data_IF_915927784787
#
_entry.id   IF_915927784787
#
_cell.length_a   1.000
_cell.length_b   1.000
_cell.length_c   1.000
_cell.angle_alpha   90.00
_cell.angle_beta   90.00
_cell.angle_gamma   90.00
#
_symmetry.space_group_name_H-M   'P 1'
#
loop_
_entity.id
_entity.type
_entity.pdbx_description
1 polymer ?
#
# COMPACT_ATOMS: atom_id res chain seq x y z
N UNK A 1 6.88 -12.92 -0.83
CA UNK A 1 5.80 -13.64 -0.35
C UNK A 1 4.76 -14.25 -0.87
N UNK A 2 4.56 -15.01 -0.37
CA UNK A 2 3.31 -16.16 -0.77
C UNK A 2 2.08 -15.35 -0.64
N UNK A 3 1.15 -15.36 -1.64
CA UNK A 3 -0.57 -14.92 -2.01
C UNK A 3 -1.82 -15.70 -1.89
N UNK A 4 -1.11 -16.99 -2.04
CA UNK A 4 -2.15 -18.51 -2.10
C UNK A 4 -3.24 -18.29 -0.95
N UNK A 5 -2.64 -17.76 0.06
CA UNK A 5 -4.00 -18.65 1.38
C UNK A 5 -4.59 -17.27 1.37
N UNK A 6 -5.99 -17.30 2.12
CA UNK A 6 -7.13 -16.38 1.96
C UNK A 6 -6.76 -14.83 2.69
N UNK A 7 -5.88 -15.15 4.04
CA UNK A 7 -5.64 -14.11 4.26
C UNK A 7 -3.97 -13.81 4.70
N UNK A 8 -3.13 -13.02 5.01
CA UNK A 8 -2.11 -12.60 5.00
C UNK A 8 -1.47 -13.08 6.50
N UNK A 9 -0.27 -13.82 6.63
CA UNK A 9 0.31 -14.11 8.00
C UNK A 9 -0.65 -13.28 9.22
N UNK A 10 -0.75 -13.59 10.04
CA UNK A 10 -0.98 -13.05 11.30
C UNK A 10 0.42 -12.40 12.02
N UNK A 11 1.56 -13.03 11.90
CA UNK A 11 2.74 -12.24 12.53
C UNK A 11 3.62 -11.00 11.53
N UNK A 12 2.60 -11.05 10.04
CA UNK A 12 2.95 -9.60 9.44
C UNK A 12 2.81 -8.64 10.43
N UNK A 13 3.27 -7.23 10.24
CA UNK A 13 2.96 -5.89 10.73
C UNK A 13 1.59 -4.97 10.24
N UNK A 14 1.13 -4.44 10.58
CA UNK A 14 -0.03 -3.87 9.70
C UNK A 14 -0.21 -3.17 8.08
N UNK A 15 0.83 -2.36 8.24
CA UNK A 15 1.48 -1.96 6.72
C UNK A 15 2.03 -2.87 5.76
N UNK A 16 2.90 -4.07 6.88
CA UNK A 16 3.03 -5.74 5.53
C UNK A 16 1.76 -6.74 5.36
N UNK A 17 1.05 -6.45 6.14
CA UNK A 17 -0.11 -6.57 5.78
C UNK A 17 -1.64 -5.97 4.88
N UNK A 18 -1.23 -4.79 4.80
CA UNK A 18 -1.51 -3.71 3.82
C UNK A 18 -1.15 -4.03 2.74
N UNK A 19 0.73 -4.09 1.92
CA UNK A 19 1.03 -4.61 0.90
C UNK A 19 0.77 -5.93 0.70
N UNK A 20 -0.28 -6.67 1.66
CA UNK A 20 -0.06 -8.18 1.41
C UNK A 20 -1.01 -8.27 0.34
N UNK A 21 -2.20 -7.35 1.00
CA UNK A 21 -3.66 -7.55 0.38
C UNK A 21 -3.67 -6.59 -1.03
N UNK A 22 -2.43 -5.79 -1.26
CA UNK A 22 -2.75 -4.82 -2.84
C UNK A 22 -2.27 -5.79 -3.41
N UNK A 23 -0.72 -6.39 -3.33
CA UNK A 23 -0.20 -7.59 -4.36
C UNK A 23 -1.03 -9.14 -4.55
N UNK A 24 -1.98 -9.41 -3.73
CA UNK A 24 -3.17 -10.63 -3.88
C UNK A 24 -4.22 -9.90 -4.70
N UNK A 25 -4.73 -8.51 -4.64
CA UNK A 25 -5.53 -7.77 -5.46
C UNK A 25 -5.10 -7.70 -6.92
N UNK A 26 -3.75 -8.00 -7.12
CA UNK A 26 -3.14 -7.67 -8.55
C UNK A 26 -2.99 -6.52 -8.65
N UNK A 27 -2.48 -5.29 -7.37
CA UNK A 27 -2.66 -4.01 -7.36
C UNK A 27 -3.71 -3.36 -8.49
N UNK A 28 -4.83 -3.57 -8.56
CA UNK A 28 -5.84 -2.78 -8.86
C UNK A 28 -7.32 -2.78 -7.61
N UNK A 29 -7.93 -1.64 -8.21
CA UNK A 29 -9.22 -1.36 -7.13
C UNK A 29 -10.15 -2.75 -6.77
N UNK A 30 -10.36 -2.81 -5.82
CA UNK A 30 -11.44 -4.37 -5.61
C UNK A 30 -11.41 -4.45 -3.91
N UNK A 31 -11.80 -5.85 -3.46
CA UNK A 31 -11.73 -6.37 -1.95
C UNK A 31 -10.68 -6.17 -1.33
N UNK A 32 -9.66 -6.53 -1.96
CA UNK A 32 -8.22 -6.74 -1.29
C UNK A 32 -7.41 -4.99 -1.12
N UNK A 33 -8.33 -4.18 -2.20
CA UNK A 33 -7.67 -2.99 -2.21
C UNK A 33 -7.87 -2.14 -0.89
N UNK A 34 -9.53 -2.50 -1.13
CA UNK A 34 -10.37 -1.90 0.26
C UNK A 34 -9.62 -1.89 1.45
N UNK A 35 -9.57 -3.67 1.74
CA UNK A 35 -8.82 -3.87 2.84
C UNK A 35 -7.46 -3.11 3.02
N UNK A 36 -6.56 -3.15 1.78
CA UNK A 36 -5.57 -2.27 2.10
C UNK A 36 -5.72 -0.69 2.59
N UNK A 37 -6.25 -0.47 1.59
CA UNK A 37 -6.45 0.91 2.31
C UNK A 37 -7.48 1.15 3.68
N UNK A 38 -8.38 0.49 3.80
CA UNK A 38 -8.77 0.61 5.74
C UNK A 38 -7.45 0.44 7.10
N UNK A 39 -6.55 -1.10 6.48
CA UNK A 39 -5.38 -0.56 7.33
C UNK A 39 -4.64 0.35 7.31
N UNK A 40 -4.69 0.91 5.88
CA UNK A 40 -3.52 2.73 5.82
C UNK A 40 -4.24 3.41 6.59
N UNK A 41 -5.68 3.90 6.57
CA UNK A 41 -6.71 4.78 7.14
C UNK A 41 -7.01 4.39 8.74
N UNK A 42 -6.40 3.53 9.25
CA UNK A 42 -6.68 3.13 10.27
C UNK A 42 -5.45 3.64 11.47
N UNK A 43 -4.38 4.26 10.56
CA UNK A 43 -3.12 4.77 11.31
C UNK A 43 -2.33 5.58 11.05
N UNK A 44 -2.90 6.37 9.89
CA UNK A 44 -2.72 7.61 9.27
C UNK A 44 -1.62 8.78 9.96
N UNK A 45 -0.67 8.88 9.55
CA UNK A 45 0.37 10.05 10.16
C UNK A 45 1.45 9.04 10.83
N UNK A 46 1.23 7.99 10.78
CA UNK A 46 2.66 6.97 10.83
C UNK A 46 2.79 6.92 9.43
N UNK A 47 4.21 6.54 8.97
CA UNK A 47 5.39 6.69 7.62
C UNK A 47 4.88 6.18 6.96
N UNK A 48 4.62 4.67 7.61
CA UNK A 48 4.58 2.83 6.83
C UNK A 48 2.92 3.42 6.29
N UNK A 49 2.04 3.26 6.92
CA UNK A 49 0.68 3.65 6.73
C UNK A 49 0.58 4.81 5.63
N UNK A 50 0.85 5.77 5.52
CA UNK A 50 0.87 6.98 4.88
C UNK A 50 1.60 6.45 3.61
N UNK A 51 2.46 5.92 3.41
CA UNK A 51 3.26 5.30 2.19
C UNK A 51 2.43 4.16 1.76
N UNK A 52 2.04 3.08 2.06
CA UNK A 52 1.16 2.65 1.84
C UNK A 52 0.09 2.95 1.01
N UNK A 53 -0.58 4.06 1.93
CA UNK A 53 -2.15 4.95 1.43
C UNK A 53 -1.51 5.46 -0.08
N UNK A 54 -0.80 6.51 -0.35
CA UNK A 54 -0.23 6.89 -1.58
C UNK A 54 -0.47 5.69 -2.34
N UNK A 55 0.56 4.36 -2.28
CA UNK A 55 0.24 3.48 -3.08
C UNK A 55 -1.42 3.13 -3.54
N UNK A 56 -2.15 3.37 -2.34
CA UNK A 56 -3.74 2.47 -2.91
C UNK A 56 -3.74 3.85 -4.14
N UNK A 57 -4.03 5.47 -3.38
CA UNK A 57 -4.48 6.29 -4.50
C UNK A 57 -3.66 6.25 -5.59
N UNK A 58 -2.02 5.88 -5.80
CA UNK A 58 -2.29 5.56 -7.19
C UNK A 58 -2.48 4.28 -8.04
N UNK A 59 -3.15 3.52 -7.14
CA UNK A 59 -3.30 2.21 -7.64
C UNK A 59 -5.31 2.69 -8.53
N UNK A 60 -6.00 3.34 -7.18
CA UNK A 60 -7.04 4.25 -7.66
C UNK A 60 -6.61 4.83 -9.05
N UNK A 61 -5.81 5.60 -9.88
CA UNK A 61 -5.34 6.45 -10.63
C UNK A 61 -6.07 8.26 -10.52
N UNK A 62 -5.71 8.25 -8.67
CA UNK A 62 -5.93 9.45 -8.17
C UNK A 62 -4.30 10.28 -8.17
N UNK A 63 -3.77 11.01 -8.80
CA UNK A 63 -2.31 11.15 -8.48
C UNK A 63 -1.81 12.52 -7.36
N UNK A 64 -3.09 12.91 -7.23
CA UNK A 64 -3.88 14.04 -6.45
C UNK A 64 -3.41 13.75 -5.05
N UNK A 65 -4.45 12.86 -4.56
CA UNK A 65 -3.72 12.22 -3.13
C UNK A 65 -2.68 11.31 -3.13
N UNK A 66 -2.37 10.59 -4.00
CA UNK A 66 -1.01 10.00 -4.40
C UNK A 66 -0.21 11.02 -3.49
N UNK A 67 0.04 11.83 -4.31
CA UNK A 67 1.12 13.11 -4.47
C UNK A 67 1.02 13.65 -2.47
N UNK A 68 -0.26 13.94 -2.10
CA UNK A 68 -0.73 13.93 -1.05
C UNK A 68 0.28 13.31 -0.05
N UNK A 69 0.02 11.94 -0.28
CA UNK A 69 0.47 11.01 0.81
C UNK A 69 1.57 10.37 1.01
N UNK A 70 1.95 10.49 -0.07
CA UNK A 70 3.88 10.36 -0.91
C UNK A 70 4.39 11.66 0.27
N UNK A 71 3.83 12.67 0.15
CA UNK A 71 4.43 14.06 1.03
C UNK A 71 4.26 13.77 1.95
N UNK A 72 3.10 13.63 3.09
CA UNK A 72 2.83 12.88 4.40
C UNK A 72 3.98 12.08 4.79
N UNK A 73 4.11 10.96 4.13
CA UNK A 73 5.06 10.02 4.70
C UNK A 73 6.60 10.43 4.47
N UNK A 74 6.74 11.28 3.53
CA UNK A 74 8.20 12.16 3.56
C UNK A 74 8.74 11.29 2.36
N UNK A 75 8.43 10.34 1.66
CA UNK A 75 8.50 9.20 0.66
C UNK A 75 8.14 9.66 -0.72
N UNK A 76 8.60 10.52 -1.54
CA UNK A 76 8.40 10.92 -3.14
C UNK A 76 8.50 9.36 -3.84
N UNK A 77 7.06 9.30 -4.42
CA UNK A 77 7.10 8.52 -5.12
C UNK A 77 8.55 8.18 -6.74
N UNK A 78 9.03 7.41 -6.75
CA UNK A 78 10.72 7.57 -7.77
C UNK A 78 9.71 6.94 -9.22
N UNK A 79 8.66 6.68 -9.64
CA UNK A 79 8.10 5.95 -10.83
C UNK A 79 6.13 6.50 -10.15
N UNK A 80 5.85 6.28 -11.47
CA UNK A 80 3.95 5.83 -11.39
C UNK A 80 3.62 4.36 -11.65
N UNK A 81 4.94 3.73 -11.82
CA UNK A 81 4.55 1.94 -12.05
C UNK A 81 4.21 1.66 -10.59
N UNK A 82 3.13 1.14 -10.04
CA UNK A 82 2.28 0.75 -9.28
C UNK A 82 3.18 -1.00 -8.34
N UNK A 83 3.43 -1.98 -9.53
CA UNK A 83 4.69 -2.71 -9.10
C UNK A 83 6.04 -2.39 -8.66
N UNK A 84 6.74 -1.39 -9.25
CA UNK A 84 8.14 -0.80 -8.94
C UNK A 84 7.64 -0.09 -7.56
N UNK A 85 6.98 0.61 -7.22
CA UNK A 85 6.75 1.03 -5.98
C UNK A 85 6.14 0.25 -4.91
N UNK A 86 5.25 -0.38 -5.44
CA UNK A 86 4.77 -2.25 -4.03
C UNK A 86 6.29 -2.75 -4.09
N UNK A 87 7.17 -3.21 -4.75
CA UNK A 87 8.57 -3.64 -4.22
C UNK A 87 9.51 -2.64 -3.48
N UNK A 88 9.46 -1.56 -3.77
CA UNK A 88 10.37 -0.83 -2.96
C UNK A 88 9.85 -0.63 -1.92
N UNK A 89 8.61 -0.36 -1.37
CA UNK A 89 7.99 -0.30 -0.25
C UNK A 89 8.08 -1.20 0.80
N UNK A 90 7.66 -2.52 -0.32
CA UNK A 90 8.03 -3.75 1.05
C UNK A 90 9.19 -4.45 1.09
N UNK A 91 10.01 -3.41 0.20
CA UNK A 91 11.77 -4.04 1.00
C UNK A 91 11.92 -3.04 2.15
N UNK A 92 11.37 -2.18 2.13
CA UNK A 92 11.75 -1.58 3.12
C UNK A 92 10.66 -1.54 4.45
N UNK A 93 9.96 -2.77 4.46
CA UNK A 93 8.64 -2.42 5.97
C UNK A 93 8.67 -3.94 6.23
#
# INVERSE_FOLDING_TARGET
MDFSPAEPPASFSPPRQALWWLKKGGLELGPEWEKAHEICQSREGDTEHDWIHALCHLIENDPGNAAYWFRRAGKPAATRDADALWQDIAASV
#
